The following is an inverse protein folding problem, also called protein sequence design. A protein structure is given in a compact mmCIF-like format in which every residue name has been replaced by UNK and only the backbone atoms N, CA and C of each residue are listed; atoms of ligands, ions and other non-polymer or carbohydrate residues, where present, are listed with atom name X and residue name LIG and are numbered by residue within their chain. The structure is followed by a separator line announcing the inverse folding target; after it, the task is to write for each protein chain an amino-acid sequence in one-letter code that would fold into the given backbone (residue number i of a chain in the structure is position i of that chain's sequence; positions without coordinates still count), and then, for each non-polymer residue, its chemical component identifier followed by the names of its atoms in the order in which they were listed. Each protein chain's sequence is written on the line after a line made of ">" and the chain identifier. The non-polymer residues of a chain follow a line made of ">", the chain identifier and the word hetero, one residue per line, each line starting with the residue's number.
data_IF_094509317394
#
_entry.id   IF_094509317394
#
_cell.length_a   1.000
_cell.length_b   1.000
_cell.length_c   1.000
_cell.angle_alpha   90.00
_cell.angle_beta   90.00
_cell.angle_gamma   90.00
#
_symmetry.space_group_name_H-M   'P 1'
#
loop_
_entity.id
_entity.type
_entity.pdbx_description
1 polymer ?
#
# COMPACT_ATOMS: atom_id res chain seq x y z
N UNK A 1 6.92 30.38 13.93
CA UNK A 1 5.78 29.19 13.45
C UNK A 1 6.30 27.77 12.67
N UNK A 2 6.40 26.93 13.28
CA UNK A 2 6.34 25.35 12.80
C UNK A 2 5.60 25.32 11.40
N UNK A 3 6.88 24.85 10.69
CA UNK A 3 6.27 24.57 8.60
C UNK A 3 5.18 23.35 9.21
N UNK A 4 4.11 23.90 8.43
CA UNK A 4 3.19 22.85 8.48
C UNK A 4 3.35 21.69 7.66
N UNK A 5 3.56 20.70 8.19
CA UNK A 5 3.51 19.30 7.02
C UNK A 5 2.18 18.98 6.62
N UNK A 6 1.81 18.95 5.39
CA UNK A 6 0.74 18.56 5.10
C UNK A 6 0.86 16.92 4.51
N UNK A 7 0.05 16.57 4.54
CA UNK A 7 0.02 14.80 4.31
C UNK A 7 -0.03 14.99 2.63
N UNK A 8 0.76 14.31 2.38
CA UNK A 8 1.43 14.22 0.25
C UNK A 8 0.72 12.76 0.38
N UNK A 9 0.46 12.46 -1.06
CA UNK A 9 0.88 10.79 -1.73
C UNK A 9 1.95 10.07 -1.41
N UNK A 10 2.65 10.65 -1.57
CA UNK A 10 4.20 10.15 -1.08
C UNK A 10 4.48 9.53 -0.19
N UNK A 11 3.96 9.75 1.25
CA UNK A 11 4.00 10.00 2.61
C UNK A 11 3.24 8.78 2.17
N UNK A 12 2.08 9.05 2.20
CA UNK A 12 0.59 7.72 2.48
C UNK A 12 1.04 6.69 1.73
N UNK A 13 1.80 6.68 0.44
CA UNK A 13 2.48 5.90 -0.29
C UNK A 13 3.92 4.32 0.56
N UNK A 14 4.47 5.73 1.21
CA UNK A 14 5.51 4.72 1.83
C UNK A 14 4.41 3.98 3.21
N UNK A 15 3.76 4.98 3.83
CA UNK A 15 3.34 4.37 4.69
C UNK A 15 2.14 2.99 4.89
N UNK A 16 1.23 2.81 3.60
CA UNK A 16 1.25 2.29 3.00
C UNK A 16 1.74 0.42 2.89
N UNK A 17 2.80 1.28 2.35
CA UNK A 17 3.97 0.18 1.80
C UNK A 17 4.58 -0.26 3.19
N UNK A 18 4.79 0.38 4.00
CA UNK A 18 4.97 -0.16 5.50
C UNK A 18 4.45 -0.57 6.28
N UNK A 19 3.07 -0.69 6.34
CA UNK A 19 2.02 -1.04 7.07
C UNK A 19 1.79 -2.60 6.38
N UNK A 20 2.02 -2.69 5.02
CA UNK A 20 1.83 -3.98 4.14
C UNK A 20 2.55 -4.84 4.48
N UNK A 21 4.31 -4.63 4.70
CA UNK A 21 5.47 -5.35 4.75
C UNK A 21 4.87 -6.24 6.43
N UNK A 22 4.08 -5.11 7.40
CA UNK A 22 4.58 -5.85 8.92
C UNK A 22 3.27 -7.33 8.55
N UNK A 23 2.44 -7.74 7.38
CA UNK A 23 2.14 -8.96 7.44
C UNK A 23 2.91 -9.99 6.31
N UNK A 24 4.02 -9.71 5.76
CA UNK A 24 4.83 -10.45 4.91
C UNK A 24 6.05 -10.78 5.80
N UNK A 25 6.53 -12.23 5.03
CA UNK A 25 7.90 -12.43 5.28
C UNK A 25 8.55 -12.50 4.49
N UNK A 26 9.97 -12.55 4.13
CA UNK A 26 11.21 -12.05 3.58
C UNK A 26 12.49 -12.45 4.12
N UNK A 27 13.18 -13.32 2.54
CA UNK A 27 14.36 -13.89 2.79
C UNK A 27 15.36 -12.67 3.29
N UNK A 28 16.08 -11.91 2.67
CA UNK A 28 16.13 -10.37 2.97
C UNK A 28 15.17 -8.91 3.45
N UNK A 29 15.84 -8.29 4.50
CA UNK A 29 15.33 -7.18 4.92
C UNK A 29 15.23 -5.77 3.73
N UNK A 30 16.21 -6.28 2.70
CA UNK A 30 16.07 -5.22 1.68
C UNK A 30 15.11 -6.10 0.57
N UNK A 31 15.01 -7.04 0.64
CA UNK A 31 13.83 -8.12 -0.62
C UNK A 31 12.38 -7.12 0.15
N UNK A 32 12.21 -6.78 1.00
CA UNK A 32 11.15 -6.33 1.19
C UNK A 32 10.90 -4.63 0.48
N UNK A 33 11.43 -3.61 -0.03
CA UNK A 33 11.75 -2.81 -1.05
C UNK A 33 11.13 -3.31 -2.12
N UNK A 34 10.30 -2.91 -3.42
CA UNK A 34 10.36 -3.65 -4.43
C UNK A 34 10.48 -2.43 -5.10
N UNK A 35 11.14 -2.62 -7.09
CA UNK A 35 11.46 -2.10 -7.89
C UNK A 35 10.58 -1.45 -8.45
N UNK A 36 9.80 -2.62 -9.09
CA UNK A 36 8.91 -2.75 -10.01
C UNK A 36 7.18 -3.51 -9.75
N UNK A 37 6.25 -3.07 -9.45
CA UNK A 37 5.36 -3.84 -9.99
C UNK A 37 5.21 -4.09 -11.08
N UNK A 38 4.55 -5.98 -11.26
CA UNK A 38 4.12 -6.55 -12.28
C UNK A 38 2.93 -7.33 -12.18
N UNK A 39 2.19 -7.76 -13.15
CA UNK A 39 0.39 -8.62 -12.86
C UNK A 39 0.83 -10.06 -13.29
N UNK A 40 2.13 -10.48 -13.51
CA UNK A 40 2.63 -11.82 -13.71
C UNK A 40 4.29 -12.35 -14.15
N UNK A 41 4.65 -13.10 -13.23
CA UNK A 41 5.76 -13.67 -13.80
C UNK A 41 6.57 -13.26 -15.25
N UNK A 42 5.56 -13.84 -16.13
CA UNK A 42 5.66 -13.43 -17.87
C UNK A 42 6.20 -12.08 -18.32
N UNK A 43 5.63 -11.18 -17.64
CA UNK A 43 6.12 -9.66 -17.73
C UNK A 43 7.57 -9.56 -16.99
N UNK A 44 7.84 -10.34 -16.24
CA UNK A 44 9.29 -9.74 -16.09
C UNK A 44 10.03 -10.12 -17.54
N UNK A 45 10.28 -9.06 -17.86
CA UNK A 45 10.91 -9.36 -19.28
C UNK A 45 12.21 -7.95 -19.18
N UNK A 46 13.08 -8.06 -20.74
CA UNK A 46 13.89 -7.14 -20.92
C UNK A 46 13.62 -5.49 -20.39
N UNK A 47 12.13 -5.42 -20.77
CA UNK A 47 11.67 -4.10 -20.50
C UNK A 47 11.77 -3.71 -19.32
N UNK A 48 10.81 -4.40 -18.56
CA UNK A 48 10.67 -4.46 -17.23
C UNK A 48 12.16 -4.13 -16.35
N UNK A 49 12.96 -5.30 -16.79
CA UNK A 49 14.08 -5.00 -15.65
C UNK A 49 15.19 -3.37 -16.44
N UNK A 50 14.78 -3.01 -17.23
CA UNK A 50 15.39 -1.44 -17.65
C UNK A 50 14.26 -0.03 -16.91
N UNK A 51 13.01 -0.68 -16.62
CA UNK A 51 12.15 -0.21 -15.79
C UNK A 51 12.59 0.02 -14.41
N UNK A 52 12.45 -1.33 -13.73
CA UNK A 52 13.14 -1.40 -12.46
C UNK A 52 14.50 -1.18 -12.18
N UNK A 53 15.62 -0.71 -12.68
CA UNK A 53 17.15 0.13 -12.87
C UNK A 53 16.03 1.04 -12.56
N UNK A 54 15.47 1.62 -13.56
CA UNK A 54 15.49 3.26 -13.46
C UNK A 54 14.91 4.00 -12.33
N UNK A 55 13.66 3.18 -11.95
CA UNK A 55 13.13 3.14 -10.40
C UNK A 55 14.33 3.29 -9.46
N UNK A 56 14.80 2.25 -9.65
CA UNK A 56 15.55 1.81 -7.80
C UNK A 56 16.70 3.16 -8.28
N UNK A 57 17.25 3.36 -9.74
CA UNK A 57 18.41 4.72 -9.46
C UNK A 57 17.68 6.01 -8.73
N UNK A 58 16.30 5.98 -9.69
CA UNK A 58 15.93 7.07 -9.06
C UNK A 58 15.27 7.37 -7.17
N UNK A 59 15.25 6.35 -6.94
CA UNK A 59 14.98 6.18 -5.55
C UNK A 59 16.30 6.22 -4.81
N UNK A 60 17.55 5.47 -4.95
CA UNK A 60 18.65 5.86 -4.36
C UNK A 60 19.27 7.20 -4.53
N UNK A 61 18.92 7.77 -5.50
CA UNK A 61 19.01 9.09 -5.81
C UNK A 61 18.55 10.26 -4.63
N UNK A 62 16.89 9.65 -4.59
CA UNK A 62 16.80 10.45 -3.71
C UNK A 62 16.55 10.15 -2.35
N UNK A 63 17.17 8.88 -1.78
CA UNK A 63 17.28 8.90 -0.36
C UNK A 63 18.71 9.63 -0.37
N UNK A 64 20.06 9.11 -1.10
CA UNK A 64 21.38 9.79 -0.54
C UNK A 64 20.98 11.73 -0.96
N UNK A 65 20.45 11.79 -1.43
CA UNK A 65 19.45 13.78 -1.41
C UNK A 65 18.94 14.08 -0.23
N UNK A 66 18.46 12.73 0.32
CA UNK A 66 17.49 13.74 1.42
C UNK A 66 18.32 13.26 3.28
N UNK A 67 19.43 12.10 2.36
CA UNK A 67 20.37 11.86 3.55
C UNK A 67 21.29 12.86 3.79
N UNK A 68 22.10 13.65 2.40
CA UNK A 68 22.20 14.95 2.30
C UNK A 68 22.03 15.80 3.24
N UNK A 69 20.80 15.96 2.95
CA UNK A 69 19.63 17.33 3.01
C UNK A 69 19.40 17.26 4.68
N UNK A 70 19.87 16.21 5.55
CA UNK A 70 19.46 15.44 6.60
C UNK A 70 20.60 16.04 7.31
N UNK A 71 21.87 15.51 6.59
CA UNK A 71 23.17 16.03 7.55
C UNK A 71 23.35 17.10 7.45
N UNK A 72 22.72 18.38 6.50
CA UNK A 72 22.75 20.04 7.00
C UNK A 72 23.83 20.41 5.43
N UNK A 73 24.28 19.55 5.29
CA UNK A 73 25.31 19.89 3.67
C UNK A 73 24.53 21.17 3.27
N UNK A 74 25.71 22.31 2.34
CA UNK A 74 24.66 23.05 1.98
C UNK A 74 25.11 23.18 0.56
N UNK A 75 24.35 23.52 -0.38
CA UNK A 75 24.11 23.41 -1.73
C UNK A 75 24.31 22.31 -2.62
N UNK A 76 23.33 21.66 -2.02
CA UNK A 76 23.29 20.32 -2.27
C UNK A 76 22.43 20.21 -3.80
N UNK A 77 23.13 19.78 -4.97
CA UNK A 77 22.23 19.42 -5.84
C UNK A 77 21.93 17.99 -6.52
N UNK A 78 20.68 17.52 -7.06
CA UNK A 78 20.46 16.20 -7.06
C UNK A 78 21.31 15.45 -8.38
N UNK A 79 21.80 16.42 -9.03
CA UNK A 79 22.68 15.54 -9.76
C UNK A 79 24.02 14.58 -9.64
N UNK A 80 24.71 15.66 -8.14
CA UNK A 80 25.52 14.92 -7.87
C UNK A 80 25.56 13.76 -7.12
N UNK A 81 24.22 13.17 -6.25
CA UNK A 81 23.82 12.06 -6.47
C UNK A 81 23.20 10.96 -7.15
N UNK A 82 23.19 11.63 -8.35
CA UNK A 82 22.22 10.51 -9.58
C UNK A 82 23.21 9.34 -10.15
N UNK A 83 22.27 8.43 -9.44
CA UNK A 83 22.60 6.63 -9.75
C UNK A 83 22.43 6.42 -10.82
N UNK A 84 23.57 6.17 -11.82
CA UNK A 84 23.17 5.88 -13.34
C UNK A 84 22.58 4.54 -13.17
N UNK A 85 21.38 4.26 -13.47
CA UNK A 85 21.04 2.65 -13.76
C UNK A 85 21.61 1.78 -14.67
N UNK A 86 22.30 1.79 -15.47
CA UNK A 86 23.31 0.69 -15.93
C UNK A 86 24.31 0.42 -14.92
N UNK A 87 24.67 0.83 -13.59
CA UNK A 87 25.47 0.05 -12.79
C UNK A 87 24.67 -0.78 -11.91
N UNK A 88 23.64 -0.54 -11.54
CA UNK A 88 22.53 -1.45 -11.16
C UNK A 88 22.47 -3.01 -11.66
N UNK A 89 23.01 -3.98 -11.26
CA UNK A 89 22.80 -5.53 -11.85
C UNK A 89 21.60 -5.97 -11.58
N UNK A 90 20.72 -6.87 -12.45
CA UNK A 90 19.63 -7.25 -12.52
C UNK A 90 19.55 -8.23 -11.51
N UNK A 91 20.40 -8.90 -10.52
CA UNK A 91 20.35 -9.76 -9.78
C UNK A 91 20.14 -9.04 -7.96
N UNK A 92 19.78 -7.56 -8.01
CA UNK A 92 19.58 -6.84 -7.49
C UNK A 92 17.92 -6.21 -7.18
N UNK A 93 17.63 -6.22 -8.36
CA UNK A 93 15.93 -6.13 -8.55
C UNK A 93 15.04 -7.00 -7.83
N UNK A 94 13.76 -5.74 -7.26
CA UNK A 94 12.48 -6.22 -6.57
C UNK A 94 11.64 -6.64 -7.82
N UNK A 95 11.11 -7.61 -8.03
CA UNK A 95 9.59 -7.28 -8.52
C UNK A 95 9.26 -8.30 -7.65
N UNK A 96 7.70 -7.02 -7.61
CA UNK A 96 6.56 -7.52 -6.65
C UNK A 96 5.33 -7.63 -7.77
N UNK A 97 5.06 -9.33 -7.96
CA UNK A 97 4.11 -9.68 -9.00
C UNK A 97 2.87 -10.04 -7.71
N UNK A 98 2.01 -9.47 -8.54
CA UNK A 98 0.77 -9.51 -7.81
C UNK A 98 -0.09 -11.11 -7.94
N UNK A 99 -0.45 -11.85 -7.15
CA UNK A 99 -0.82 -13.53 -7.23
C UNK A 99 -1.22 -13.90 -6.10
N UNK A 100 -2.18 -14.85 -5.98
CA UNK A 100 -3.01 -15.07 -5.25
C UNK A 100 -2.32 -17.02 -4.80
N UNK A 101 -1.09 -17.48 -5.70
CA UNK A 101 -0.85 -18.83 -5.45
C UNK A 101 0.18 -19.35 -4.21
N UNK A 102 0.17 -18.44 -3.00
CA UNK A 102 0.56 -18.73 -1.76
C UNK A 102 -0.91 -18.82 -1.07
N UNK A 103 -2.04 -18.18 -1.02
CA UNK A 103 -3.45 -17.89 -0.20
C UNK A 103 -4.01 -19.72 -0.52
N UNK A 104 -4.58 -19.57 0.91
CA UNK A 104 -5.48 -21.08 0.56
C UNK A 104 -6.76 -21.01 -0.59
N UNK A 105 -7.06 -21.88 -0.87
CA UNK A 105 -8.62 -21.79 -1.62
C UNK A 105 -9.47 -21.73 -0.77
N UNK A 106 -10.63 -21.21 -0.68
CA UNK A 106 -12.07 -21.12 0.41
C UNK A 106 -13.27 -21.20 -0.52
N UNK A 107 -13.31 -22.40 -1.13
CA UNK A 107 -14.60 -22.07 -2.06
C UNK A 107 -16.00 -22.04 -1.07
N UNK A 108 -16.37 -21.98 0.36
CA UNK A 108 -17.64 -21.83 1.23
C UNK A 108 -17.70 -20.56 1.31
N UNK A 109 -16.68 -19.69 1.24
CA UNK A 109 -16.77 -18.57 1.61
C UNK A 109 -17.59 -17.75 0.73
N UNK A 110 -17.60 -17.86 -0.42
CA UNK A 110 -19.05 -16.87 -1.49
C UNK A 110 -19.57 -18.12 -2.28
N UNK A 111 -20.79 -18.20 -2.21
CA UNK A 111 -21.98 -19.02 -3.00
C UNK A 111 -21.95 -18.31 -4.22
N UNK A 112 -20.99 -17.47 -4.94
CA UNK A 112 -21.16 -17.13 -6.34
C UNK A 112 -20.01 -16.43 -6.46
N UNK A 113 -18.94 -17.44 -7.02
CA UNK A 113 -17.35 -16.02 -7.23
C UNK A 113 -17.46 -16.00 -8.40
N UNK A 114 -17.26 -14.45 -8.32
CA UNK A 114 -16.80 -14.23 -9.78
C UNK A 114 -15.07 -13.58 -10.28
N UNK A 115 -14.35 -13.77 -9.21
CA UNK A 115 -13.19 -12.96 -9.25
C UNK A 115 -12.20 -14.16 -8.56
N UNK A 116 -10.71 -14.43 -9.41
CA UNK A 116 -9.63 -15.29 -8.48
C UNK A 116 -9.70 -14.93 -7.05
N UNK A 117 -10.29 -13.82 -6.32
CA UNK A 117 -9.92 -13.27 -5.00
C UNK A 117 -11.27 -14.19 -4.75
N UNK A 118 -12.11 -14.35 -4.95
CA UNK A 118 -13.22 -14.96 -4.51
C UNK A 118 -13.22 -16.48 -4.23
N UNK A 119 -11.78 -17.18 -4.51
CA UNK A 119 -11.74 -18.58 -4.57
C UNK A 119 -11.12 -18.76 -3.11
N UNK A 120 -10.41 -17.57 -2.98
CA UNK A 120 -9.25 -17.55 -2.09
C UNK A 120 -9.75 -17.25 -0.63
N UNK A 121 -8.84 -17.82 0.50
CA UNK A 121 -9.30 -16.93 1.71
C UNK A 121 -9.34 -15.55 2.38
N UNK A 122 -10.35 -14.54 2.99
CA UNK A 122 -10.27 -13.13 2.73
C UNK A 122 -8.34 -12.88 3.24
N UNK A 123 -8.43 -11.66 2.53
CA UNK A 123 -6.75 -11.09 3.02
C UNK A 123 -7.13 -9.45 3.37
N UNK A 124 -5.99 -9.27 3.21
CA UNK A 124 -6.43 -7.23 4.40
C UNK A 124 -6.27 -6.57 3.33
N UNK A 125 -5.28 -7.07 2.11
CA UNK A 125 -4.76 -6.32 0.67
C UNK A 125 -4.59 -7.03 -0.03
N UNK A 126 -4.52 -7.03 -1.49
CA UNK A 126 -4.06 -7.40 -2.71
C UNK A 126 -2.62 -8.33 -2.21
N UNK A 127 -2.93 -10.08 -2.46
CA UNK A 127 -1.65 -10.31 -2.18
C UNK A 127 -0.76 -10.08 -3.75
N UNK A 128 0.92 -10.80 -3.34
CA UNK A 128 1.70 -10.40 -3.74
C UNK A 128 2.54 -11.43 -3.60
N UNK A 129 3.83 -11.62 -4.46
CA UNK A 129 5.07 -12.33 -3.79
C UNK A 129 6.01 -11.41 -4.54
N UNK A 130 7.12 -11.36 -3.96
CA UNK A 130 8.08 -10.75 -4.24
C UNK A 130 9.10 -11.76 -5.00
N UNK A 131 10.51 -11.47 -6.43
CA UNK A 131 10.99 -12.39 -6.67
C UNK A 131 12.44 -11.34 -7.10
N UNK A 132 13.52 -12.06 -7.60
CA UNK A 132 14.64 -11.74 -7.68
C UNK A 132 15.20 -12.96 -8.72
N UNK A 133 16.05 -12.18 -10.15
CA UNK A 133 16.58 -13.17 -11.01
C UNK A 133 17.94 -13.37 -10.13
N UNK A 134 18.11 -14.63 -9.89
CA UNK A 134 19.49 -15.17 -9.93
C UNK A 134 20.65 -15.03 -10.26
N UNK A 135 22.26 -14.85 -10.45
CA UNK A 135 23.12 -14.73 -11.23
C UNK A 135 22.87 -16.29 -12.58
N UNK A 136 22.60 -16.83 -12.59
CA UNK A 136 21.30 -17.96 -13.62
C UNK A 136 20.60 -17.39 -14.60
N UNK A 137 20.08 -16.43 -13.91
CA UNK A 137 18.82 -15.89 -14.68
C UNK A 137 17.46 -16.44 -14.62
N UNK A 138 17.45 -17.10 -13.54
CA UNK A 138 16.12 -17.70 -13.23
C UNK A 138 15.60 -16.98 -11.72
N UNK A 139 14.23 -16.72 -11.79
CA UNK A 139 13.08 -15.83 -11.02
C UNK A 139 13.44 -16.73 -9.44
N UNK A 140 13.72 -16.34 -8.89
CA UNK A 140 13.40 -16.95 -7.33
C UNK A 140 12.95 -15.86 -6.56
N UNK A 141 11.61 -16.43 -5.75
CA UNK A 141 10.50 -16.12 -4.58
C UNK A 141 11.38 -15.71 -3.49
N UNK A 142 11.77 -14.43 -2.98
CA UNK A 142 12.11 -13.81 -1.43
C UNK A 142 11.20 -13.35 -0.97
N UNK A 143 10.31 -12.96 -0.92
CA UNK A 143 9.10 -12.80 -0.37
C UNK A 143 7.75 -12.95 -0.86
N UNK A 144 6.97 -13.27 0.27
CA UNK A 144 5.73 -13.73 0.45
C UNK A 144 4.53 -13.05 1.09
N UNK A 145 3.40 -11.98 0.75
CA UNK A 145 2.51 -11.57 1.48
C UNK A 145 1.56 -12.27 2.45
N UNK A 146 1.20 -12.02 3.25
CA UNK A 146 0.26 -12.88 4.46
C UNK A 146 1.16 -13.99 4.99
N UNK A 147 2.02 -13.97 4.91
CA UNK A 147 2.92 -15.53 5.41
C UNK A 147 4.03 -15.23 6.45
N UNK A 148 4.04 -16.31 7.09
CA UNK A 148 5.01 -16.35 8.54
C UNK A 148 5.94 -17.61 8.24
N UNK A 149 7.20 -17.17 9.31
CA UNK A 149 8.11 -18.19 8.86
C UNK A 149 9.12 -17.88 7.12
N UNK A 150 9.66 -19.31 7.24
CA UNK A 150 10.77 -18.97 5.95
C UNK A 150 10.05 -19.53 4.81
N UNK A 151 10.61 -19.07 3.23
CA UNK A 151 9.60 -19.07 2.04
C UNK A 151 9.46 -20.56 1.73
N UNK A 152 10.20 -21.97 2.19
CA UNK A 152 9.71 -23.11 2.22
C UNK A 152 8.83 -24.19 3.22
N UNK A 153 8.83 -23.62 4.55
CA UNK A 153 8.50 -23.95 5.68
C UNK A 153 7.63 -23.47 6.56
N UNK A 154 7.31 -22.16 6.13
CA UNK A 154 6.36 -21.08 6.43
C UNK A 154 4.73 -21.76 6.51
N UNK A 155 4.28 -20.66 6.70
CA UNK A 155 2.75 -21.03 6.53
C UNK A 155 1.99 -19.37 6.14
N UNK A 156 0.92 -19.33 5.60
CA UNK A 156 0.09 -18.51 4.90
C UNK A 156 -0.87 -17.85 6.84
N UNK A 157 -0.47 -16.81 7.06
CA UNK A 157 -0.87 -15.82 8.25
C UNK A 157 -1.80 -14.66 7.70
N UNK A 158 -3.06 -14.01 8.25
CA UNK A 158 -3.47 -13.05 7.74
C UNK A 158 -3.84 -11.90 9.21
N UNK A 159 -3.07 -12.29 10.14
CA UNK A 159 -3.83 -11.66 11.26
C UNK A 159 -2.28 -10.96 12.20
N UNK A 160 -0.93 -11.59 11.63
CA UNK A 160 0.41 -11.45 12.27
C UNK A 160 0.43 -9.97 12.15
N UNK A 161 0.05 -8.85 11.30
CA UNK A 161 0.48 -7.60 11.11
C UNK A 161 -0.41 -6.40 11.75
N UNK A 162 -0.15 -5.15 11.57
CA UNK A 162 -0.46 -3.98 12.06
C UNK A 162 -0.01 -3.10 11.01
N UNK A 163 -1.52 -1.90 11.12
CA UNK A 163 -1.12 -0.66 10.35
C UNK A 163 -0.49 -0.20 11.58
N UNK A 164 0.79 0.68 10.50
CA UNK A 164 1.33 1.78 11.21
C UNK A 164 0.98 3.25 11.89
N UNK A 165 1.12 3.20 13.37
CA UNK A 165 0.48 3.93 14.01
C UNK A 165 0.43 5.34 13.12
N UNK A 166 1.60 5.73 12.45
CA UNK A 166 1.68 6.91 11.14
C UNK A 166 0.79 6.69 10.54
N UNK A 167 0.11 6.13 9.72
CA UNK A 167 -0.95 5.31 8.71
C UNK A 167 -2.08 5.59 9.52
N UNK A 168 -2.37 4.94 10.61
CA UNK A 168 -3.55 5.23 11.24
C UNK A 168 -3.53 6.76 11.57
N UNK A 169 -2.97 7.39 12.20
CA UNK A 169 -2.79 9.11 12.17
C UNK A 169 -3.19 9.42 11.07
N UNK A 170 -3.01 9.19 9.90
CA UNK A 170 -3.31 10.24 8.71
C UNK A 170 -4.87 9.40 8.50
N UNK A 171 -5.22 8.17 8.64
CA UNK A 171 -6.88 7.90 8.26
C UNK A 171 -7.61 9.48 9.47
N UNK A 172 -7.26 8.91 10.70
CA UNK A 172 -7.77 10.04 11.20
C UNK A 172 -7.88 11.66 10.97
N UNK A 173 -6.59 12.23 10.67
CA UNK A 173 -6.65 13.52 10.01
C UNK A 173 -7.54 13.55 8.40
N UNK A 174 -7.49 12.36 7.64
CA UNK A 174 -8.41 12.86 6.76
C UNK A 174 -9.50 12.70 7.00
N UNK A 175 -10.20 11.70 7.86
CA UNK A 175 -12.15 11.83 8.56
C UNK A 175 -12.29 13.27 8.75
N UNK A 176 -11.35 13.45 9.76
CA UNK A 176 -11.59 14.91 10.09
C UNK A 176 -11.21 16.20 9.78
N UNK A 177 -10.56 16.13 8.60
CA UNK A 177 -10.66 17.15 7.65
C UNK A 177 -12.01 17.37 6.82
N UNK A 178 -12.29 15.93 6.56
CA UNK A 178 -13.67 15.49 5.53
C UNK A 178 -14.81 15.86 6.19
N UNK A 179 -14.54 16.33 7.49
CA UNK A 179 -15.94 16.24 8.44
C UNK A 179 -16.24 18.12 8.88
N UNK A 180 -15.02 18.70 8.18
CA UNK A 180 -15.06 19.74 8.18
C UNK A 180 -15.72 20.67 6.88
N UNK A 181 -15.80 20.19 6.08
CA UNK A 181 -16.24 20.97 4.36
C UNK A 181 -17.89 21.07 5.00
N UNK A 182 -18.19 22.30 4.28
CA UNK A 182 -19.51 23.10 4.13
C UNK A 182 -20.87 21.91 4.18
N UNK A 183 -20.68 21.15 3.83
CA UNK A 183 -21.94 20.01 3.64
C UNK A 183 -22.05 19.62 4.72
N UNK A 184 -20.73 18.75 5.62
CA UNK A 184 -21.04 17.88 6.83
C UNK A 184 -20.71 19.13 8.21
N UNK A 185 -20.13 19.96 7.88
CA UNK A 185 -19.88 21.10 8.84
C UNK A 185 -21.17 21.71 10.11
N UNK A 186 -21.35 21.06 11.29
CA UNK A 186 -22.61 21.66 12.07
C UNK A 186 -23.67 20.43 11.90
N UNK A 187 -23.30 19.20 11.25
CA UNK A 187 -24.32 18.23 11.09
C UNK A 187 -24.75 17.36 12.55
N UNK A 188 -25.76 17.22 12.91
CA UNK A 188 -25.43 16.46 14.27
C UNK A 188 -25.07 15.31 14.29
N UNK A 189 -24.84 14.41 13.20
CA UNK A 189 -24.36 13.10 13.26
C UNK A 189 -22.66 13.28 12.74
N UNK A 190 -21.72 14.50 12.82
CA UNK A 190 -20.56 14.18 11.79
C UNK A 190 -19.71 13.40 12.77
N UNK A 191 -20.03 13.30 13.87
CA UNK A 191 -18.86 12.97 14.93
C UNK A 191 -19.18 11.45 14.87
N UNK A 192 -20.40 10.85 14.59
CA UNK A 192 -20.42 9.27 14.54
C UNK A 192 -20.30 8.95 12.32
N UNK A 193 -20.54 10.23 11.65
CA UNK A 193 -20.04 10.05 10.54
C UNK A 193 -18.18 9.65 9.86
N UNK A 194 -17.46 10.55 10.75
CA UNK A 194 -16.31 10.48 11.37
C UNK A 194 -15.54 9.32 11.43
N UNK A 195 -15.97 8.72 13.08
CA UNK A 195 -15.88 7.33 13.39
C UNK A 195 -16.15 6.08 12.76
N UNK A 196 -17.08 6.08 11.80
CA UNK A 196 -17.59 4.99 10.56
C UNK A 196 -16.62 4.83 9.44
N UNK A 197 -15.85 6.07 9.29
CA UNK A 197 -15.37 6.25 7.98
C UNK A 197 -14.07 6.00 8.21
N UNK A 198 -13.57 6.28 9.92
CA UNK A 198 -12.32 5.73 10.36
C UNK A 198 -12.33 4.16 10.47
N UNK A 199 -13.36 3.82 11.02
CA UNK A 199 -13.10 1.90 10.95
C UNK A 199 -13.51 1.90 9.56
N UNK A 200 -14.05 2.31 8.89
CA UNK A 200 -13.96 1.61 7.41
C UNK A 200 -12.46 1.57 6.22
N UNK A 201 -11.93 2.70 6.82
CA UNK A 201 -10.44 3.35 6.61
C UNK A 201 -9.81 2.14 7.25
N UNK A 202 -9.87 1.60 8.12
CA UNK A 202 -9.59 0.62 9.10
C UNK A 202 -9.44 -0.43 8.49
N UNK A 203 -10.16 -1.07 7.51
CA UNK A 203 -10.26 -2.10 7.25
C UNK A 203 -10.44 -2.61 5.83
N UNK A 204 -10.60 -1.28 4.75
CA UNK A 204 -10.26 -1.51 3.32
C UNK A 204 -8.85 -0.29 3.14
N UNK A 205 -8.70 0.11 4.25
CA UNK A 205 -7.33 1.01 3.80
C UNK A 205 -5.81 0.17 3.16
N UNK A 206 -5.38 -0.56 3.48
CA UNK A 206 -4.38 -1.62 3.19
C UNK A 206 -4.99 -2.38 1.78
N UNK A 207 -6.08 -1.73 1.30
CA UNK A 207 -6.71 -2.69 0.26
C UNK A 207 -6.48 -1.74 -1.26
N UNK A 208 -5.66 -0.73 -0.70
CA UNK A 208 -5.29 0.47 -1.89
C UNK A 208 -4.42 -0.28 -2.88
N UNK A 209 -4.44 -0.17 -4.32
CA UNK A 209 -3.59 -1.29 -5.35
C UNK A 209 -2.51 -0.02 -6.05
N UNK A 210 -1.43 -0.22 -5.62
CA UNK A 210 -0.47 0.62 -5.87
C UNK A 210 -0.21 0.41 -7.25
N UNK A 211 -0.15 -0.95 -8.16
CA UNK A 211 -0.11 -0.92 -9.54
C UNK A 211 -1.08 -0.47 -10.57
N UNK A 212 -1.63 -0.03 -9.61
CA UNK A 212 -3.22 0.65 -10.51
C UNK A 212 -3.31 2.26 -10.23
N UNK A 213 -2.52 2.64 -9.21
CA UNK A 213 -2.91 4.21 -9.09
C UNK A 213 -1.43 4.93 -7.99
N UNK A 214 -1.30 5.57 -8.04
CA UNK A 214 -0.39 6.16 -7.33
C UNK A 214 -0.94 7.59 -6.44
N UNK A 215 -2.48 7.47 -6.23
CA UNK A 215 -3.16 9.03 -5.32
C UNK A 215 -3.80 8.46 -4.88
N UNK A 216 -3.39 7.68 -3.25
CA UNK A 216 -4.20 7.31 -2.42
C UNK A 216 -5.06 7.96 -1.72
N UNK A 217 -4.95 8.91 -1.92
CA UNK A 217 -5.86 10.25 -1.00
C UNK A 217 -7.18 10.27 -1.99
N UNK A 218 -6.99 9.86 -3.29
CA UNK A 218 -8.21 10.08 -3.69
C UNK A 218 -8.99 8.86 -3.50
N UNK A 219 -8.30 7.33 -3.32
CA UNK A 219 -9.27 6.19 -3.04
C UNK A 219 -9.81 6.68 -1.20
N UNK A 220 -9.05 7.37 -0.49
CA UNK A 220 -9.81 7.50 0.98
C UNK A 220 -10.70 8.19 0.70
N UNK A 221 -10.25 9.50 0.03
CA UNK A 221 -11.68 10.57 0.47
C UNK A 221 -12.94 9.94 -0.51
N UNK A 222 -12.74 8.91 -1.55
CA UNK A 222 -14.00 8.05 -1.91
C UNK A 222 -14.58 7.40 -0.91
N UNK A 223 -13.29 6.52 -0.05
CA UNK A 223 -14.42 5.58 0.65
C UNK A 223 -15.00 6.30 2.06
N UNK A 224 -14.31 7.71 2.62
CA UNK A 224 -14.86 8.67 3.07
C UNK A 224 -15.98 8.96 2.81
N UNK A 225 -16.59 9.95 1.77
CA UNK A 225 -17.35 10.30 1.31
C UNK A 225 -18.46 8.99 1.24
N UNK A 226 -17.94 7.45 1.01
CA UNK A 226 -19.30 6.56 0.30
C UNK A 226 -19.83 6.12 2.38
N UNK A 227 -18.99 6.57 3.06
CA UNK A 227 -19.19 5.98 4.47
C UNK A 227 -20.44 7.70 5.23
N UNK A 228 -19.58 8.59 4.63
CA UNK A 228 -20.81 9.79 5.05
C UNK A 228 -21.64 10.19 4.45
N UNK A 229 -22.26 9.25 3.15
CA UNK A 229 -23.48 9.54 2.31
C UNK A 229 -24.11 8.33 3.04
N UNK A 230 -23.51 7.27 3.00
CA UNK A 230 -24.38 6.08 3.69
C UNK A 230 -25.09 6.23 5.57
N UNK A 231 -24.02 6.71 6.25
CA UNK A 231 -24.68 7.38 7.80
C UNK A 231 -26.20 8.15 7.24
N UNK A 232 -26.02 9.08 6.44
CA UNK A 232 -26.96 10.37 6.08
C UNK A 232 -27.92 9.74 5.59
N UNK A 233 -27.78 8.69 4.41
CA UNK A 233 -29.36 7.63 3.98
C UNK A 233 -30.14 7.01 5.34
N UNK A 234 -29.18 6.80 6.12
CA UNK A 234 -29.83 5.48 6.92
C UNK A 234 -30.28 6.39 8.12
N UNK A 235 -29.82 7.53 8.48
CA UNK A 235 -30.81 8.72 9.63
C UNK A 235 -32.50 9.32 8.32
N UNK A 236 -31.76 9.44 7.34
CA UNK A 236 -33.02 9.80 6.90
C UNK A 236 -34.06 8.77 6.77
N UNK A 237 -33.41 7.91 6.59
CA UNK A 237 -34.53 6.66 6.32
C UNK A 237 -35.27 6.45 7.76
N UNK A 238 -34.59 6.30 9.30
CA UNK A 238 -34.80 6.79 10.25
C UNK A 238 -36.19 7.41 10.81
N UNK A 239 -35.81 8.91 10.38
CA UNK A 239 -36.45 9.90 10.43
C UNK A 239 -37.77 10.04 9.84
N UNK A 240 -37.86 9.30 8.64
CA UNK A 240 -39.59 9.01 7.94
C UNK A 240 -40.15 7.48 8.07
N UNK A 241 -39.68 6.88 9.38
CA UNK A 241 -40.53 5.63 10.09
C UNK A 241 -40.66 6.11 10.91
N UNK A 242 -40.14 7.49 11.42
CA UNK A 242 -40.66 7.90 12.85
C UNK A 242 -41.65 8.68 12.92
N UNK A 243 -42.07 9.53 11.81
CA UNK A 243 -42.84 10.90 11.19
C UNK A 243 -43.96 9.40 10.24
#
# INVERSE_FOLDING_TARGET
>A
MKRVKYLNNRDLLAQIHASKNTYCSYIAPEDSQYDLIVPNLKKINANAIAQARKARAKRLTQEAWEAAKAAGEKKIKLVDFTVSPRKIDKSELVFRVMTYDHIPMDGERKKNPKSVADHHSKVNFPPFQHYRIDKKGKLRCVGKSHWVGGMSNGAFACEQGKITNSLAMMFMKLCERYGTRANWRGYTYNDEMQSQALMQLSQIGLQFDESKSENPFAYYTAAITNSFTRILNIEKKNQAIRD
#
